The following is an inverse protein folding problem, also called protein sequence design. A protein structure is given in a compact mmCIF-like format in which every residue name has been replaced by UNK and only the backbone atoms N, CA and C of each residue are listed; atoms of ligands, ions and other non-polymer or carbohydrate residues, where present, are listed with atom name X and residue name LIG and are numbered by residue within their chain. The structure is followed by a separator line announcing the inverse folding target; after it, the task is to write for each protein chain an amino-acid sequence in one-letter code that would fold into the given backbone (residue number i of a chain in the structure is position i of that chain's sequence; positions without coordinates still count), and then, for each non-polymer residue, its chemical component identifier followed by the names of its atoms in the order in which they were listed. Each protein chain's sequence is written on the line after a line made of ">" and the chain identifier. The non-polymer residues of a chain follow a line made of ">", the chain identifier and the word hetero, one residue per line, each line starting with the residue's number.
data_IF_174188421945
#
_entry.id   IF_174188421945
#
_cell.length_a   1.000
_cell.length_b   1.000
_cell.length_c   1.000
_cell.angle_alpha   90.00
_cell.angle_beta   90.00
_cell.angle_gamma   90.00
#
_symmetry.space_group_name_H-M   'P 1'
#
loop_
_entity.id
_entity.type
_entity.pdbx_description
1 polymer ?
#
# COMPACT_ATOMS: atom_id res chain seq x y z
N UNK A 1 -31.24 23.94 26.04
CA UNK A 1 -30.87 23.58 24.83
C UNK A 1 -29.97 23.04 24.81
N UNK A 2 -29.38 21.31 24.41
CA UNK A 2 -28.42 20.56 24.66
C UNK A 2 -27.29 20.11 23.51
N UNK A 3 -26.14 20.39 23.60
CA UNK A 3 -25.13 20.23 22.58
C UNK A 3 -25.38 18.63 22.34
N UNK A 4 -25.65 17.90 20.85
CA UNK A 4 -25.60 16.76 20.69
C UNK A 4 -24.50 16.11 19.45
N UNK A 5 -24.12 15.41 20.13
CA UNK A 5 -22.99 14.55 19.38
C UNK A 5 -23.18 14.56 17.98
N UNK A 6 -22.81 14.64 16.68
CA UNK A 6 -23.25 14.65 15.48
C UNK A 6 -22.26 13.90 14.48
N UNK A 7 -22.95 12.65 13.78
CA UNK A 7 -21.89 12.23 12.62
C UNK A 7 -21.78 13.36 11.25
N UNK A 8 -20.83 14.23 11.49
CA UNK A 8 -20.71 14.88 10.23
C UNK A 8 -20.99 14.75 8.48
N UNK A 9 -20.53 13.10 8.23
CA UNK A 9 -20.76 12.62 7.05
C UNK A 9 -21.95 11.75 6.70
N UNK A 10 -23.09 12.41 7.45
CA UNK A 10 -24.51 11.74 7.30
C UNK A 10 -25.47 13.11 7.50
N UNK A 11 -26.56 12.95 6.59
CA UNK A 11 -27.44 13.86 6.64
C UNK A 11 -28.19 13.64 8.33
N UNK A 12 -28.65 12.52 8.63
CA UNK A 12 -29.09 12.29 9.57
C UNK A 12 -28.36 12.51 11.16
N UNK A 13 -27.02 12.46 10.71
CA UNK A 13 -25.83 12.37 12.26
C UNK A 13 -25.73 11.52 12.85
N UNK A 14 -26.44 10.02 12.05
CA UNK A 14 -25.99 9.02 12.68
C UNK A 14 -24.90 8.29 11.94
N UNK A 15 -23.84 7.80 12.63
CA UNK A 15 -22.95 7.05 12.54
C UNK A 15 -23.06 5.80 11.75
N UNK A 16 -22.90 5.07 10.86
CA UNK A 16 -23.24 3.84 10.10
C UNK A 16 -21.05 3.28 10.37
N UNK A 17 -21.37 2.14 10.23
CA UNK A 17 -20.10 1.41 9.44
C UNK A 17 -19.63 2.06 7.89
N UNK A 18 -21.06 1.97 7.30
CA UNK A 18 -21.11 2.14 5.89
C UNK A 18 -20.56 3.77 5.93
N UNK A 19 -20.59 4.53 6.63
CA UNK A 19 -20.18 6.13 6.50
C UNK A 19 -18.95 5.99 7.14
N UNK A 20 -18.29 5.42 7.85
CA UNK A 20 -17.10 5.22 8.45
C UNK A 20 -16.41 4.64 7.30
N UNK A 21 -16.52 3.21 6.58
CA UNK A 21 -15.90 3.30 5.29
C UNK A 21 -15.74 4.27 4.44
N UNK A 22 -16.54 5.20 4.04
CA UNK A 22 -16.66 5.60 3.34
C UNK A 22 -16.02 7.20 3.55
N UNK A 23 -16.09 7.50 4.31
CA UNK A 23 -14.95 8.43 4.67
C UNK A 23 -13.79 7.63 4.86
N UNK A 24 -12.78 6.57 5.70
CA UNK A 24 -11.99 6.58 5.26
C UNK A 24 -11.52 6.10 3.95
N UNK A 25 -12.11 5.38 2.91
CA UNK A 25 -12.26 5.57 1.50
C UNK A 25 -11.81 6.80 0.91
N UNK A 26 -12.65 8.09 1.30
CA UNK A 26 -11.82 9.35 0.80
C UNK A 26 -10.86 9.89 1.36
N UNK A 27 -10.65 9.40 2.43
CA UNK A 27 -8.94 10.48 3.37
C UNK A 27 -8.29 9.61 2.65
N UNK A 28 -8.43 8.50 2.30
CA UNK A 28 -7.23 7.24 1.61
C UNK A 28 -7.05 7.36 0.20
N UNK A 29 -8.35 8.06 -0.64
CA UNK A 29 -8.01 9.01 -2.05
C UNK A 29 -7.59 10.51 -1.90
N UNK A 30 -7.76 10.79 -0.72
CA UNK A 30 -7.27 12.44 -1.00
C UNK A 30 -5.70 12.57 -0.32
N UNK A 31 -5.33 11.71 0.54
CA UNK A 31 -3.84 12.15 0.88
C UNK A 31 -3.20 10.87 -0.49
N UNK A 32 -3.96 9.91 -1.32
CA UNK A 32 -2.98 9.64 -2.57
C UNK A 32 -3.55 10.61 -3.37
N UNK A 33 -3.89 11.83 -3.37
CA UNK A 33 -3.97 13.25 -4.41
C UNK A 33 -3.04 12.80 -5.68
N UNK A 34 -1.66 11.93 -5.42
CA UNK A 34 -1.12 11.78 -6.14
C UNK A 34 -1.38 10.59 -7.21
N UNK A 35 -2.19 10.76 -7.85
CA UNK A 35 -2.55 9.35 -9.22
C UNK A 35 -2.06 9.23 -9.86
N UNK A 36 -0.96 9.36 -9.91
CA UNK A 36 0.43 9.38 -10.32
C UNK A 36 1.27 8.01 -9.84
N UNK A 37 0.32 7.48 -9.14
CA UNK A 37 1.22 5.91 -8.27
C UNK A 37 0.50 5.20 -8.80
N UNK A 38 -0.58 4.94 -9.66
CA UNK A 38 -0.89 3.78 -10.82
C UNK A 38 -0.04 3.75 -11.73
N UNK A 39 0.16 5.17 -11.81
CA UNK A 39 0.87 5.41 -14.05
C UNK A 39 2.31 4.37 -13.21
N UNK A 40 2.63 5.12 -12.28
CA UNK A 40 4.31 4.59 -11.90
C UNK A 40 4.57 2.80 -11.69
N UNK A 41 3.37 2.53 -11.10
CA UNK A 41 3.68 0.93 -10.91
C UNK A 41 3.66 0.24 -12.00
N UNK A 42 2.41 1.13 -12.89
CA UNK A 42 2.09 0.55 -13.80
C UNK A 42 3.47 0.24 -14.88
N UNK A 43 4.12 1.40 -15.27
CA UNK A 43 5.23 2.21 -16.33
C UNK A 43 6.28 1.26 -15.47
N UNK A 44 6.55 0.69 -14.60
CA UNK A 44 7.78 -0.45 -14.08
C UNK A 44 7.50 -1.59 -14.04
N UNK A 45 6.48 -2.07 -14.36
CA UNK A 45 6.15 -3.22 -14.48
C UNK A 45 6.26 -3.48 -16.23
N UNK A 46 6.03 -2.53 -17.18
CA UNK A 46 5.96 -2.50 -18.36
C UNK A 46 7.34 -2.72 -18.75
N UNK A 47 8.31 -1.59 -17.89
CA UNK A 47 9.90 -1.36 -18.35
C UNK A 47 10.42 -3.09 -18.14
N UNK A 48 9.75 -3.42 -16.84
CA UNK A 48 10.65 -4.99 -16.72
C UNK A 48 10.71 -5.88 -17.33
N UNK A 49 9.36 -6.18 -17.89
CA UNK A 49 8.72 -6.91 -19.22
C UNK A 49 9.35 -6.49 -20.52
N UNK A 50 9.39 -5.68 -20.99
CA UNK A 50 10.25 -5.03 -21.56
C UNK A 50 11.64 -5.06 -21.92
N UNK A 51 12.53 -5.50 -21.03
CA UNK A 51 13.83 -5.68 -20.74
C UNK A 51 14.27 -7.06 -21.77
N UNK A 52 15.55 -6.52 -22.98
CA UNK A 52 15.76 -7.95 -23.50
C UNK A 52 16.80 -8.20 -22.65
N UNK A 53 16.42 -9.37 -21.58
CA UNK A 53 17.05 -10.40 -20.33
C UNK A 53 16.25 -11.61 -20.32
N UNK A 54 17.24 -12.54 -20.01
CA UNK A 54 16.73 -13.99 -19.64
C UNK A 54 15.87 -13.52 -18.56
N UNK A 55 14.64 -14.76 -19.22
CA UNK A 55 13.37 -14.69 -18.36
C UNK A 55 13.34 -14.92 -16.70
N UNK A 56 14.65 -15.74 -16.16
CA UNK A 56 15.11 -15.95 -14.93
C UNK A 56 15.30 -14.42 -14.28
N UNK A 57 15.90 -13.74 -14.82
CA UNK A 57 16.48 -12.52 -14.13
C UNK A 57 15.18 -11.61 -14.04
N UNK A 58 14.08 -11.57 -14.89
CA UNK A 58 12.80 -10.80 -14.88
C UNK A 58 12.05 -11.35 -13.44
N UNK A 59 12.20 -12.25 -13.43
CA UNK A 59 11.15 -12.94 -12.08
C UNK A 59 12.10 -12.73 -10.89
N UNK A 60 13.82 -12.69 -11.21
CA UNK A 60 14.49 -12.12 -9.84
C UNK A 60 14.39 -10.61 -9.52
N UNK A 61 14.14 -10.04 -10.61
CA UNK A 61 13.78 -8.56 -10.39
C UNK A 61 12.76 -8.45 -9.61
N UNK A 62 11.16 -9.18 -10.22
CA UNK A 62 10.13 -8.76 -9.93
C UNK A 62 10.11 -9.20 -8.42
N UNK A 63 10.82 -10.34 -7.69
CA UNK A 63 10.92 -10.86 -6.35
C UNK A 63 10.98 -9.58 -5.74
N UNK A 64 12.51 -8.94 -6.16
CA UNK A 64 13.18 -7.71 -5.49
C UNK A 64 12.05 -6.91 -5.18
N UNK A 65 11.69 -6.24 -6.44
CA UNK A 65 10.95 -4.79 -6.29
C UNK A 65 9.45 -5.26 -5.22
N UNK A 66 8.80 -6.37 -5.32
CA UNK A 66 7.91 -6.81 -4.57
C UNK A 66 8.15 -7.08 -3.04
N UNK A 67 9.32 -7.18 -2.62
CA UNK A 67 10.15 -7.65 -1.34
C UNK A 67 9.92 -8.74 -1.54
N UNK A 68 9.81 -9.83 -2.27
CA UNK A 68 9.16 -11.14 -1.76
C UNK A 68 9.86 -11.85 -1.82
N UNK A 69 11.41 -11.74 -1.65
CA UNK A 69 12.70 -12.07 -1.37
C UNK A 69 13.17 -12.10 0.58
N UNK A 70 13.51 -13.64 0.65
CA UNK A 70 13.42 -13.91 2.53
C UNK A 70 15.02 -13.11 3.07
N UNK A 71 14.69 -11.51 2.29
CA UNK A 71 15.99 -10.46 3.18
C UNK A 71 15.69 -10.54 4.14
N UNK A 72 17.10 -10.74 5.25
CA UNK A 72 16.78 -10.50 6.71
C UNK A 72 16.19 -9.08 7.20
N UNK A 73 16.25 -8.04 6.30
CA UNK A 73 15.77 -6.68 6.87
C UNK A 73 14.02 -7.09 6.76
N UNK A 74 13.95 -7.70 5.36
CA UNK A 74 11.86 -7.93 5.14
C UNK A 74 11.62 -9.20 6.20
N UNK A 75 12.51 -9.84 6.27
CA UNK A 75 12.21 -11.26 7.51
C UNK A 75 11.75 -10.16 8.78
N UNK A 76 12.65 -9.81 9.03
CA UNK A 76 12.49 -8.29 10.35
C UNK A 76 11.43 -8.05 10.38
N UNK A 77 11.17 -7.24 8.88
CA UNK A 77 9.92 -6.19 9.29
C UNK A 77 8.58 -7.26 9.52
N UNK A 78 8.18 -8.74 8.91
CA UNK A 78 7.68 -9.36 9.28
C UNK A 78 7.49 -10.14 10.64
N UNK A 79 8.28 -9.32 11.38
CA UNK A 79 8.00 -10.17 13.06
C UNK A 79 9.31 -11.51 13.42
N UNK A 80 9.96 -12.02 12.21
CA UNK A 80 10.71 -12.89 12.09
C UNK A 80 11.93 -12.67 12.91
N UNK A 81 12.70 -13.04 14.13
CA UNK A 81 13.82 -13.05 14.76
C UNK A 81 14.68 -13.00 13.77
N UNK A 82 15.39 -12.07 14.08
CA UNK A 82 16.85 -12.30 12.89
C UNK A 82 17.47 -11.52 13.32
N UNK A 83 19.02 -11.77 13.27
CA UNK A 83 20.36 -11.06 13.95
C UNK A 83 20.49 -9.75 12.58
N UNK A 84 20.06 -8.67 12.43
CA UNK A 84 20.02 -7.78 11.44
C UNK A 84 21.77 -7.28 11.16
N UNK A 85 22.55 -7.97 12.22
CA UNK A 85 23.92 -7.27 11.90
C UNK A 85 24.36 -9.11 11.51
N UNK A 86 25.74 -8.56 10.36
CA UNK A 86 26.24 -10.15 10.26
C UNK A 86 27.15 -10.89 11.49
N UNK A 87 27.09 -11.41 12.00
CA UNK A 87 28.65 -11.92 12.82
C UNK A 87 29.83 -11.84 11.83
#
# INVERSE_FOLDING_TARGET
>A
MEDQIMWPHTKDGLYSVKSGYNLLRHWQSSSNSSSTSSNSYTQVWKKLWNLQTIPRHKVLLWRIINKALPVRSELSKRGVPCLILCP
#
